data_IF_765296878516
#
_entry.id   IF_765296878516
#
_cell.length_a   1.000
_cell.length_b   1.000
_cell.length_c   1.000
_cell.angle_alpha   90.00
_cell.angle_beta   90.00
_cell.angle_gamma   90.00
#
_symmetry.space_group_name_H-M   'P 1'
#
loop_
_entity.id
_entity.type
_entity.pdbx_description
1 polymer ?
#
# COMPACT_ATOMS: atom_id res chain seq x y z
N UNK A 1 -23.96 33.01 28.56
CA UNK A 1 -22.70 33.43 27.41
C UNK A 1 -21.84 32.53 27.57
N UNK A 2 -22.00 31.36 26.52
CA UNK A 2 -20.98 30.40 26.55
C UNK A 2 -19.20 31.10 26.47
N UNK A 3 -18.08 30.67 27.97
CA UNK A 3 -16.84 31.50 26.94
C UNK A 3 -16.40 30.08 26.26
N UNK A 4 -15.94 29.73 24.89
CA UNK A 4 -15.58 28.98 24.25
C UNK A 4 -14.24 28.91 24.54
N UNK A 5 -13.94 27.88 25.45
CA UNK A 5 -12.08 27.74 26.10
C UNK A 5 -11.33 27.57 24.69
N UNK A 6 -10.39 28.79 24.52
CA UNK A 6 -9.48 28.34 23.71
C UNK A 6 -8.56 27.13 23.83
N UNK A 7 -8.36 26.47 22.78
CA UNK A 7 -7.61 24.84 22.84
C UNK A 7 -5.99 25.70 22.98
N UNK A 8 -5.80 25.21 24.01
CA UNK A 8 -3.97 24.85 24.41
C UNK A 8 -3.73 24.24 23.08
N UNK A 9 -2.25 25.16 22.33
CA UNK A 9 -1.19 24.73 20.98
C UNK A 9 -0.84 22.89 21.14
N UNK A 10 -0.53 22.38 22.50
CA UNK A 10 -0.76 21.11 22.52
C UNK A 10 -1.80 20.08 22.28
N UNK A 11 -3.09 21.16 22.49
CA UNK A 11 -4.23 20.28 22.35
C UNK A 11 -4.41 20.21 20.86
N UNK A 12 -4.04 21.28 20.37
CA UNK A 12 -4.84 21.33 18.73
C UNK A 12 -3.46 20.36 18.16
N UNK A 13 -2.06 20.04 18.74
CA UNK A 13 -1.30 19.15 18.35
C UNK A 13 -2.17 17.62 18.24
N UNK A 14 -2.75 17.25 19.51
CA UNK A 14 -2.92 16.06 19.38
C UNK A 14 -4.28 16.01 18.51
N UNK A 15 -5.24 16.78 18.54
CA UNK A 15 -6.25 16.57 17.89
C UNK A 15 -5.61 16.90 16.31
N UNK A 16 -4.85 17.42 15.67
CA UNK A 16 -4.14 17.11 14.24
C UNK A 16 -3.49 15.99 14.37
N UNK A 17 -2.78 14.84 15.53
CA UNK A 17 -2.22 14.00 15.48
C UNK A 17 -3.24 12.81 15.28
N UNK A 18 -4.21 12.93 15.87
CA UNK A 18 -5.75 11.57 15.98
C UNK A 18 -6.11 12.39 14.37
N UNK A 19 -6.36 13.26 14.20
CA UNK A 19 -7.39 13.26 12.72
C UNK A 19 -6.22 13.16 11.00
N UNK A 20 -4.84 12.89 11.89
CA UNK A 20 -4.13 12.37 10.85
C UNK A 20 -4.04 10.55 11.01
N UNK A 21 -4.37 10.19 12.08
CA UNK A 21 -4.52 8.78 12.49
C UNK A 21 -5.80 8.36 12.05
N UNK A 22 -7.34 9.02 11.96
CA UNK A 22 -8.76 8.82 11.35
C UNK A 22 -8.06 8.79 9.72
N UNK A 23 -7.06 8.91 9.33
CA UNK A 23 -7.15 8.79 7.78
C UNK A 23 -7.11 7.41 7.36
N UNK A 24 -6.85 6.28 7.78
CA UNK A 24 -6.81 5.22 8.10
C UNK A 24 -8.22 3.99 8.68
N UNK A 25 -9.08 4.66 9.22
CA UNK A 25 -10.30 4.26 9.41
C UNK A 25 -10.77 3.39 7.87
N UNK A 26 -11.38 2.44 8.25
CA UNK A 26 -12.64 2.19 7.03
C UNK A 26 -14.06 2.61 7.23
N UNK A 27 -14.33 3.87 6.20
CA UNK A 27 -15.40 4.02 6.44
C UNK A 27 -16.65 2.61 6.48
N UNK A 28 -18.15 2.69 7.11
CA UNK A 28 -19.00 2.08 6.72
C UNK A 28 -19.25 1.58 5.19
N UNK A 29 -19.21 3.08 4.74
CA UNK A 29 -19.13 2.67 3.17
C UNK A 29 -18.63 1.69 2.54
N UNK A 30 -17.71 1.83 2.86
CA UNK A 30 -16.52 0.80 2.31
C UNK A 30 -16.82 -0.95 2.59
N UNK A 31 -17.59 -1.24 3.09
CA UNK A 31 -17.97 -2.66 3.83
C UNK A 31 -18.99 -3.41 2.27
N UNK A 32 -19.29 -2.17 2.09
CA UNK A 32 -20.57 -2.69 0.79
C UNK A 32 -20.26 -2.64 -0.63
N UNK A 33 -18.50 -2.35 -0.76
CA UNK A 33 -17.79 -1.98 -2.07
C UNK A 33 -17.34 -3.41 -2.27
N UNK A 34 -16.96 -3.98 -3.44
CA UNK A 34 -16.45 -5.11 -3.57
C UNK A 34 -14.35 -4.72 -3.50
N UNK A 35 -14.15 -3.60 -4.08
CA UNK A 35 -12.71 -3.58 -3.89
C UNK A 35 -12.44 -1.74 -3.70
N UNK A 36 -11.90 -1.43 -2.97
CA UNK A 36 -11.65 0.01 -2.37
C UNK A 36 -10.20 0.23 -2.62
N UNK A 37 -9.73 1.06 -3.48
CA UNK A 37 -8.31 1.82 -3.19
C UNK A 37 -7.95 2.80 -2.15
N UNK A 38 -6.51 2.58 -1.46
CA UNK A 38 -6.25 3.20 -0.64
C UNK A 38 -6.19 5.17 -0.84
N UNK A 39 -6.57 5.54 0.58
CA UNK A 39 -6.70 7.30 -0.03
C UNK A 39 -5.57 7.84 -0.13
N UNK A 40 -4.25 7.51 -0.17
CA UNK A 40 -3.12 8.23 -0.69
C UNK A 40 -3.00 8.12 -2.39
N UNK A 41 -3.79 7.07 -2.40
CA UNK A 41 -3.73 6.64 -4.17
C UNK A 41 -4.31 8.21 -5.05
N UNK A 42 -3.23 9.28 -5.76
CA UNK A 42 -3.65 10.03 -6.00
C UNK A 42 -3.17 10.68 -7.55
N UNK A 43 -2.06 9.88 -8.08
CA UNK A 43 -1.93 9.79 -9.72
C UNK A 43 -2.00 8.97 -10.46
N UNK A 44 -2.17 9.38 -11.60
CA UNK A 44 -2.54 8.89 -12.77
C UNK A 44 -1.65 7.17 -12.94
N UNK A 45 -0.46 7.43 -13.05
CA UNK A 45 0.01 6.28 -12.91
C UNK A 45 -0.19 5.29 -11.84
N UNK A 46 -0.31 5.91 -10.75
CA UNK A 46 -0.76 5.00 -9.35
C UNK A 46 -2.13 3.98 -10.15
N UNK A 47 -3.41 4.68 -10.68
CA UNK A 47 -4.63 4.26 -10.77
C UNK A 47 -3.88 3.32 -12.03
N UNK A 48 -3.49 3.38 -12.93
CA UNK A 48 -3.35 2.57 -13.94
C UNK A 48 -2.44 0.88 -13.38
N UNK A 49 -1.49 1.05 -12.70
CA UNK A 49 -0.76 0.17 -11.91
C UNK A 49 -1.98 -0.53 -11.01
N UNK A 50 -2.53 0.15 -10.19
CA UNK A 50 -3.74 -0.65 -9.79
C UNK A 50 -4.38 -1.62 -10.79
N UNK A 51 -4.91 -0.75 -11.98
CA UNK A 51 -5.35 -1.64 -12.94
C UNK A 51 -4.70 -2.61 -13.63
N UNK A 52 -3.07 -2.67 -13.89
CA UNK A 52 -2.23 -4.01 -14.31
C UNK A 52 -2.27 -4.41 -13.12
N UNK A 53 -2.32 -4.65 -11.98
CA UNK A 53 -2.11 -5.48 -10.78
C UNK A 53 -3.15 -6.72 -10.86
N UNK A 54 -4.49 -5.95 -11.05
CA UNK A 54 -5.57 -6.80 -10.88
C UNK A 54 -5.63 -7.68 -12.25
N UNK A 55 -5.24 -7.16 -13.51
CA UNK A 55 -5.04 -8.11 -14.53
C UNK A 55 -4.35 -9.03 -14.55
N UNK A 56 -2.97 -8.90 -13.88
CA UNK A 56 -1.87 -9.52 -14.03
C UNK A 56 -1.85 -10.78 -13.26
N UNK A 57 -2.99 -10.39 -11.66
CA UNK A 57 -3.44 -11.79 -10.90
C UNK A 57 -4.86 -12.10 -11.29
N UNK A 58 -5.26 -12.00 -12.77
CA UNK A 58 -6.14 -12.81 -13.31
C UNK A 58 -7.74 -12.47 -12.88
N UNK A 59 -7.72 -11.15 -12.35
CA UNK A 59 -9.13 -10.60 -11.82
C UNK A 59 -9.91 -9.91 -13.01
N UNK A 60 -11.13 -9.70 -13.44
CA UNK A 60 -12.17 -9.52 -14.01
C UNK A 60 -12.57 -8.32 -13.19
N UNK A 61 -12.34 -7.08 -13.82
CA UNK A 61 -12.95 -6.25 -13.04
C UNK A 61 -13.68 -4.57 -13.84
N UNK A 62 -14.75 -4.44 -13.09
CA UNK A 62 -15.32 -2.92 -13.70
C UNK A 62 -14.91 -2.10 -12.88
N UNK A 63 -14.63 -0.62 -13.62
CA UNK A 63 -13.85 0.23 -12.60
C UNK A 63 -15.51 1.24 -12.78
N UNK A 64 -15.34 1.49 -11.45
CA UNK A 64 -17.09 2.46 -10.49
C UNK A 64 -16.07 3.61 -9.84
N UNK A 65 -17.37 5.09 -9.62
CA UNK A 65 -16.72 5.74 -8.59
C UNK A 65 -15.44 6.29 -9.00
N UNK A 66 -15.60 6.94 -10.66
CA UNK A 66 -14.19 7.61 -10.17
C UNK A 66 -12.62 7.19 -10.50
N UNK A 67 -12.64 6.02 -10.59
CA UNK A 67 -11.48 4.99 -10.78
C UNK A 67 -10.96 4.45 -9.21
N UNK A 68 -11.90 4.61 -8.06
CA UNK A 68 -11.65 4.85 -6.92
C UNK A 68 -11.78 3.40 -6.53
N UNK A 69 -13.22 3.14 -7.03
CA UNK A 69 -13.56 1.72 -6.60
C UNK A 69 -13.27 0.22 -7.80
N UNK A 70 -13.74 -0.82 -8.03
CA UNK A 70 -13.54 -1.83 -8.86
C UNK A 70 -14.79 -2.50 -8.03
N UNK A 71 -15.83 -3.51 -9.35
CA UNK A 71 -16.44 -4.28 -9.30
C UNK A 71 -16.03 -5.63 -9.58
N UNK A 72 -15.30 -6.29 -8.78
CA UNK A 72 -15.23 -7.94 -9.07
C UNK A 72 -16.24 -8.65 -10.11
N UNK A 73 -16.39 -9.27 -11.51
CA UNK A 73 -16.94 -9.60 -11.92
C UNK A 73 -16.90 -11.12 -11.32
N UNK A 74 -15.54 -11.84 -11.73
CA UNK A 74 -15.82 -13.42 -11.23
C UNK A 74 -14.92 -13.36 -9.92
N UNK A 75 -16.02 -13.94 -8.85
CA UNK A 75 -16.04 -13.89 -7.61
C UNK A 75 -15.64 -14.90 -7.23
N UNK A 76 -14.29 -15.06 -7.37
CA UNK A 76 -13.85 -16.59 -6.58
C UNK A 76 -13.24 -16.38 -5.39
N UNK A 77 -13.15 -17.46 -4.21
CA UNK A 77 -13.04 -16.84 -2.73
C UNK A 77 -11.10 -16.74 -3.18
N UNK A 78 -10.35 -17.51 -4.09
CA UNK A 78 -9.08 -17.79 -4.41
C UNK A 78 -8.82 -16.59 -4.59
N UNK A 79 -9.33 -15.65 -5.86
CA UNK A 79 -8.95 -14.50 -6.31
C UNK A 79 -9.10 -13.18 -5.32
N UNK A 80 -10.57 -13.25 -4.30
CA UNK A 80 -10.27 -12.82 -3.19
C UNK A 80 -9.05 -12.20 -2.23
N UNK A 81 -8.84 -13.69 -2.28
CA UNK A 81 -7.70 -13.98 -1.19
C UNK A 81 -6.29 -13.55 -1.36
N UNK A 82 -6.10 -13.98 -2.64
CA UNK A 82 -5.00 -13.27 -3.68
C UNK A 82 -4.31 -11.67 -3.39
N UNK A 83 -5.73 -10.95 -3.81
CA UNK A 83 -5.69 -9.60 -3.95
C UNK A 83 -5.48 -9.16 -2.28
N UNK A 84 -6.19 -10.14 -1.30
CA UNK A 84 -6.10 -9.33 0.16
C UNK A 84 -4.78 -9.80 0.74
N UNK A 85 -4.29 -10.60 0.25
CA UNK A 85 -2.48 -11.04 0.47
C UNK A 85 -1.75 -10.23 0.38
N UNK A 86 -1.78 -9.80 -1.76
CA UNK A 86 -0.74 -9.79 -2.36
C UNK A 86 -0.81 -7.88 -2.79
N UNK A 87 -2.07 -7.54 -3.05
CA UNK A 87 -2.32 -6.31 -3.53
C UNK A 87 -1.70 -5.44 -2.99
N UNK A 88 -1.32 -4.15 -3.95
CA UNK A 88 -0.79 -3.11 -3.49
C UNK A 88 -1.17 -1.78 -3.11
N UNK A 89 -2.40 -1.06 -3.75
CA UNK A 89 -3.10 -0.35 -4.05
C UNK A 89 -4.61 -0.40 -3.32
N UNK A 90 -4.62 -1.51 -2.44
CA UNK A 90 -5.87 -1.59 -2.29
C UNK A 90 -5.95 -1.68 -0.68
N UNK A 91 -6.91 -0.86 0.09
CA UNK A 91 -7.64 -0.62 0.97
C UNK A 91 -8.93 -1.91 1.87
N UNK A 92 -9.64 -2.34 0.68
CA UNK A 92 -10.13 -3.28 1.44
C UNK A 92 -11.16 -3.98 -0.09
N UNK A 93 -11.03 -5.43 0.53
CA UNK A 93 -11.96 -6.39 -0.05
C UNK A 93 -13.04 -7.43 0.10
N UNK A 94 -14.10 -6.49 -0.71
CA UNK A 94 -15.83 -7.48 0.10
C UNK A 94 -15.25 -6.74 1.81
N UNK A 95 -15.07 -5.48 1.65
CA UNK A 95 -15.20 -4.88 3.34
C UNK A 95 -14.14 -5.21 3.80
N UNK A 96 -13.10 -6.08 3.92
CA UNK A 96 -12.10 -6.47 4.52
C UNK A 96 -10.92 -5.86 4.05
N UNK A 97 -9.96 -5.70 5.54
CA UNK A 97 -8.65 -5.12 4.93
C UNK A 97 -7.64 -6.13 4.50
N UNK A 98 -6.74 -5.49 3.72
CA UNK A 98 -5.69 -6.30 2.96
C UNK A 98 -4.60 -6.16 3.58
N UNK A 99 -3.45 -7.18 3.61
CA UNK A 99 -2.90 -7.36 4.14
C UNK A 99 -1.87 -6.00 4.48
N UNK A 100 -1.56 -5.88 2.97
CA UNK A 100 -0.54 -4.76 2.96
C UNK A 100 -1.24 -3.20 3.87
N UNK A 101 -2.67 -2.92 3.96
CA UNK A 101 -3.34 -2.05 4.76
C UNK A 101 -2.57 -2.04 6.20
N UNK A 102 -3.33 -3.35 6.64
CA UNK A 102 -2.62 -3.62 7.96
C UNK A 102 -1.37 -3.35 8.36
N UNK A 103 -0.38 -3.88 8.09
CA UNK A 103 1.52 -3.43 8.01
C UNK A 103 1.19 -1.38 8.07
N UNK A 104 0.92 -0.78 7.06
CA UNK A 104 0.40 0.42 7.09
C UNK A 104 -0.01 1.23 8.25
N UNK A 105 -1.78 0.46 8.74
CA UNK A 105 -2.15 0.75 10.22
C UNK A 105 -1.03 0.42 11.48
N UNK A 106 -0.43 -0.87 11.51
CA UNK A 106 0.02 -1.04 12.34
C UNK A 106 1.63 -0.37 12.72
N UNK A 107 1.92 0.12 11.74
CA UNK A 107 3.39 1.07 11.60
C UNK A 107 2.75 2.60 12.29
N UNK A 108 1.61 2.79 12.41
CA UNK A 108 1.32 4.35 12.44
C UNK A 108 2.09 5.41 12.43
N UNK A 109 2.61 5.33 11.03
CA UNK A 109 3.58 6.26 10.32
C UNK A 109 2.85 7.43 9.56
N UNK A 110 3.31 8.35 9.69
CA UNK A 110 2.77 10.07 8.74
C UNK A 110 2.82 9.04 7.57
N UNK A 111 3.10 8.38 6.79
CA UNK A 111 3.05 8.40 5.28
C UNK A 111 2.84 6.66 4.94
N UNK A 112 1.96 6.43 4.35
CA UNK A 112 2.11 4.93 3.56
C UNK A 112 3.15 4.59 2.96
N UNK A 113 4.57 5.23 2.90
CA UNK A 113 5.44 4.84 2.27
C UNK A 113 6.58 4.91 2.91
N UNK A 114 6.43 4.63 4.57
CA UNK A 114 7.38 4.77 5.63
C UNK A 114 6.99 3.69 6.67
N UNK A 115 6.62 2.33 6.27
CA UNK A 115 6.24 1.42 6.95
C UNK A 115 7.49 0.45 7.16
N UNK A 116 7.12 -0.23 8.55
CA UNK A 116 8.96 -1.08 8.30
C UNK A 116 9.97 -0.29 8.77
N UNK A 117 10.97 -1.33 7.65
CA UNK A 117 12.78 -0.09 7.80
C UNK A 117 12.46 0.61 6.38
N UNK A 118 11.92 0.82 5.65
CA UNK A 118 11.61 1.95 4.55
C UNK A 118 11.56 3.41 5.22
N UNK A 119 11.67 3.74 6.34
CA UNK A 119 11.54 5.29 6.91
C UNK A 119 13.06 5.35 7.31
N UNK A 120 13.97 3.99 7.86
CA UNK A 120 15.46 4.13 8.86
C UNK A 120 16.63 5.02 7.94
N UNK A 121 16.50 4.78 6.41
CA UNK A 121 17.59 5.27 5.63
C UNK A 121 17.05 6.26 4.79
N UNK A 122 16.96 8.07 4.53
CA UNK A 122 16.23 9.24 4.04
C UNK A 122 17.02 8.65 2.58
N UNK A 123 17.22 8.17 1.74
CA UNK A 123 17.42 8.04 0.32
C UNK A 123 16.75 8.61 -0.73
N UNK A 124 17.77 9.83 -1.19
CA UNK A 124 16.58 10.53 -2.45
C UNK A 124 17.09 9.46 -3.44
N UNK A 125 15.32 9.59 -3.93
CA UNK A 125 15.60 8.85 -5.33
C UNK A 125 14.66 7.34 -5.07
N UNK A 126 14.85 7.27 -3.77
CA UNK A 126 14.07 6.15 -3.48
C UNK A 126 12.84 5.43 -4.25
N UNK A 127 12.40 4.41 -5.34
CA UNK A 127 10.93 4.52 -5.13
C UNK A 127 10.19 3.82 -4.24
N UNK A 128 8.87 4.60 -4.47
CA UNK A 128 7.78 4.07 -4.03
C UNK A 128 7.70 2.50 -3.37
N UNK A 129 6.94 2.27 -2.14
CA UNK A 129 7.02 0.90 -1.88
C UNK A 129 6.00 -0.14 -2.63
N UNK A 130 4.80 0.86 -2.74
CA UNK A 130 3.35 0.41 -3.34
C UNK A 130 4.03 0.34 -4.55
N UNK A 131 4.80 0.71 -5.15
CA UNK A 131 4.87 0.44 -7.48
C UNK A 131 5.84 -0.53 -7.05
N UNK A 132 6.65 -0.54 -6.00
CA UNK A 132 7.66 -1.79 -6.31
C UNK A 132 6.98 -3.17 -5.99
N UNK A 133 6.17 -3.24 -4.99
CA UNK A 133 4.76 -4.40 -4.76
C UNK A 133 4.37 -4.15 -5.83
N UNK A 134 3.27 -3.91 -6.53
CA UNK A 134 2.39 -3.44 -7.84
C UNK A 134 3.41 -4.27 -8.82
N UNK A 135 4.82 -3.40 -9.03
CA UNK A 135 5.46 -3.88 -10.22
C UNK A 135 5.97 -5.60 -9.79
N UNK A 136 6.24 -5.97 -9.12
CA UNK A 136 6.53 -7.85 -8.51
C UNK A 136 5.48 -8.04 -8.52
N UNK A 137 4.04 -8.05 -8.47
CA UNK A 137 3.12 -8.68 -8.94
C UNK A 137 2.64 -8.57 -10.23
N UNK A 138 2.65 -7.62 -11.26
CA UNK A 138 2.57 -7.61 -12.68
C UNK A 138 3.11 -8.10 -13.58
N UNK A 139 5.01 -8.44 -12.83
CA UNK A 139 5.07 -9.35 -13.65
C UNK A 139 5.12 -10.72 -13.58
N UNK A 140 4.27 -11.49 -12.25
CA UNK A 140 3.51 -12.53 -12.52
C UNK A 140 5.03 -13.49 -11.34
N UNK A 141 5.85 -12.77 -10.40
CA UNK A 141 6.30 -13.38 -9.72
C UNK A 141 5.71 -14.48 -8.79
N UNK A 142 6.18 -15.60 -8.11
CA UNK A 142 5.77 -16.64 -7.29
C UNK A 142 6.72 -16.15 -6.10
N UNK A 143 6.20 -17.26 -4.96
CA UNK A 143 6.94 -17.01 -3.66
C UNK A 143 7.96 -18.24 -4.53
N UNK A 144 9.42 -18.05 -3.59
CA UNK A 144 10.63 -18.64 -4.14
C UNK A 144 11.10 -17.97 -5.19
N UNK A 145 10.48 -17.46 -5.84
CA UNK A 145 11.27 -16.52 -7.41
C UNK A 145 12.56 -15.83 -6.87
N UNK A 146 13.31 -15.11 -7.82
CA UNK A 146 14.54 -14.52 -7.15
C UNK A 146 14.35 -12.76 -8.07
N UNK A 147 14.91 -12.14 -7.23
CA UNK A 147 14.34 -10.91 -7.98
C UNK A 147 16.24 -10.09 -7.78
N UNK A 148 17.00 -9.91 -9.17
CA UNK A 148 17.97 -9.26 -9.13
C UNK A 148 17.85 -7.73 -9.10
N UNK A 149 18.42 -7.00 -8.20
CA UNK A 149 18.31 -5.43 -8.44
C UNK A 149 20.10 -4.86 -8.57
N UNK A 150 20.35 -4.68 -9.45
CA UNK A 150 22.13 -4.19 -9.65
C UNK A 150 22.32 -2.77 -9.11
N UNK A 151 21.64 -2.06 -8.31
CA UNK A 151 21.30 -0.56 -7.99
C UNK A 151 20.50 -0.78 -6.56
N UNK A 152 20.56 -1.79 -5.58
CA UNK A 152 20.15 -1.81 -4.32
C UNK A 152 19.32 -0.66 -2.92
N UNK A 153 20.43 0.35 -3.23
CA UNK A 153 20.01 1.43 -2.77
C UNK A 153 19.65 1.08 -1.65
N UNK A 154 18.18 2.01 -0.68
CA UNK A 154 18.07 1.77 0.75
C UNK A 154 17.12 0.32 0.58
N UNK A 155 17.20 -0.61 -0.34
CA UNK A 155 16.37 -2.10 -0.16
C UNK A 155 15.34 -2.10 -0.30
N UNK A 156 14.62 -0.83 -0.71
CA UNK A 156 13.04 -0.66 -1.12
C UNK A 156 12.27 -2.37 -2.10
N UNK A 157 12.98 -2.79 -2.67
CA UNK A 157 13.06 -4.04 -3.11
C UNK A 157 12.84 -5.24 -2.80
N UNK A 158 13.78 -5.16 -1.73
CA UNK A 158 14.16 -6.16 -1.24
C UNK A 158 13.13 -6.37 0.12
N UNK A 159 12.47 -5.28 0.71
CA UNK A 159 11.53 -5.65 1.39
C UNK A 159 10.52 -6.00 1.06
N UNK A 160 10.07 -5.28 -0.34
CA UNK A 160 9.03 -5.78 -0.74
C UNK A 160 8.88 -7.19 -1.64
N UNK A 161 10.34 -7.68 -1.89
CA UNK A 161 10.14 -9.00 -2.23
C UNK A 161 10.28 -9.66 -1.34
N UNK A 162 10.73 -9.85 -0.07
CA UNK A 162 10.53 -10.60 1.27
C UNK A 162 8.96 -10.65 1.66
N UNK A 163 8.63 -9.24 1.68
CA UNK A 163 7.07 -9.22 2.34
C UNK A 163 6.03 -10.35 1.10
N UNK A 164 6.41 -10.72 -0.29
CA UNK A 164 5.61 -11.12 -1.01
C UNK A 164 6.45 -13.29 -1.03
N UNK A 165 7.62 -13.22 0.03
CA UNK A 165 7.73 -14.39 -0.23
C UNK A 165 8.96 -14.57 -1.61
N UNK A 166 9.42 -13.45 -1.90
CA UNK A 166 10.15 -13.44 -3.02
C UNK A 166 11.90 -13.79 -2.72
N UNK A 167 12.78 -14.41 -2.95
CA UNK A 167 14.22 -14.00 -2.99
C UNK A 167 14.93 -13.20 -3.47
N UNK A 168 15.74 -12.23 -3.18
CA UNK A 168 16.29 -11.15 -3.36
C UNK A 168 17.77 -11.46 -3.41
N UNK A 169 18.50 -10.59 -4.26
CA UNK A 169 20.01 -10.53 -4.24
C UNK A 169 19.71 -9.53 -4.98
N UNK A 170 21.01 -8.10 -3.76
CA UNK A 170 21.06 -6.25 -4.31
C UNK A 170 23.05 -6.66 -4.62
N UNK A 171 22.94 -5.95 -4.95
CA UNK A 171 23.83 -4.95 -5.02
C UNK A 171 23.77 -3.71 -5.28
N UNK A 172 24.81 -2.97 -4.48
CA UNK A 172 24.77 -1.25 -4.41
C UNK A 172 26.43 -1.30 -3.94
N UNK A 173 27.16 0.22 -4.87
CA UNK A 173 28.47 0.57 -4.67
C UNK A 173 28.79 1.35 -3.59
N UNK A 174 27.45 1.85 -2.67
CA UNK A 174 27.49 2.15 -1.28
C UNK A 174 27.83 1.18 -0.33
N UNK A 175 28.38 0.95 0.03
CA UNK A 175 28.94 -0.01 1.88
C UNK A 175 27.54 0.24 2.63
N UNK A 176 26.95 1.52 2.59
CA UNK A 176 25.59 1.70 3.56
C UNK A 176 24.41 1.04 2.90
N UNK A 177 24.43 0.88 1.83
CA UNK A 177 23.40 -0.20 1.26
C UNK A 177 23.56 -1.25 0.75
N UNK A 178 24.52 -1.82 1.84
CA UNK A 178 24.42 -3.64 1.11
C UNK A 178 24.53 -4.35 2.31
#
# INVERSE_FOLDING_TARGET
MEIKRLKTRGEIMIERAESQFWAYEIDNNDSQKDLVLLDNVQFIYELSLAELELKALGIDFDVTNGLREFKILNKSDEQRELIKSKGSYYKTVDGQITNYFQIIQKNQTRSVNQYLTHWIYPYKGKFHPQMIRALLNIIGLKEGSIVFEPFSGSGTTALEAQLLGINFIGIDISPLCV
#
